data_IF_827978314316
#
_entry.id   IF_827978314316
#
_cell.length_a   1.000
_cell.length_b   1.000
_cell.length_c   1.000
_cell.angle_alpha   90.00
_cell.angle_beta   90.00
_cell.angle_gamma   90.00
#
_symmetry.space_group_name_H-M   'P 1'
#
loop_
_entity.id
_entity.type
_entity.pdbx_description
1 polymer ?
#
# COMPACT_ATOMS: atom_id res chain seq x y z
N UNK A 1 0.38 40.59 17.26
CA UNK A 1 -0.72 39.47 17.30
C UNK A 1 -0.33 38.33 15.83
N UNK A 2 0.24 39.32 14.53
CA UNK A 2 0.03 38.39 13.45
C UNK A 2 1.18 37.73 12.94
N UNK A 3 2.44 37.97 14.08
CA UNK A 3 3.73 37.69 13.74
C UNK A 3 3.98 35.50 14.37
N UNK A 4 2.77 35.92 15.77
CA UNK A 4 2.81 34.54 16.47
C UNK A 4 1.78 33.53 16.21
N UNK A 5 0.90 33.82 15.05
CA UNK A 5 -0.54 33.26 14.48
C UNK A 5 0.61 32.35 13.44
N UNK A 6 1.31 33.39 12.51
CA UNK A 6 2.32 32.59 11.69
C UNK A 6 3.03 31.62 12.05
N UNK A 7 4.03 31.94 13.06
CA UNK A 7 4.52 30.99 13.41
C UNK A 7 4.34 29.96 14.08
N UNK A 8 3.21 29.46 14.97
CA UNK A 8 2.45 28.31 14.86
C UNK A 8 1.48 27.76 13.83
N UNK A 9 1.01 28.24 12.54
CA UNK A 9 0.41 27.83 11.66
C UNK A 9 1.70 26.86 11.00
N UNK A 10 2.91 27.39 10.64
CA UNK A 10 4.21 27.00 10.46
C UNK A 10 4.58 25.80 11.04
N UNK A 11 4.96 26.02 12.38
CA UNK A 11 4.57 24.65 13.09
C UNK A 11 3.86 23.49 13.16
N UNK A 12 3.15 24.04 12.92
CA UNK A 12 1.58 22.94 12.85
C UNK A 12 2.05 21.90 11.36
N UNK A 13 2.19 22.55 10.49
CA UNK A 13 2.12 22.16 9.34
C UNK A 13 3.41 21.40 9.42
N UNK A 14 4.53 22.05 9.90
CA UNK A 14 5.57 21.08 9.48
C UNK A 14 5.14 19.54 10.66
N UNK A 15 4.74 19.77 11.75
CA UNK A 15 4.23 18.33 12.42
C UNK A 15 3.01 17.49 11.49
N UNK A 16 2.30 17.89 10.75
CA UNK A 16 1.01 17.14 10.11
C UNK A 16 2.40 16.26 8.96
N UNK A 17 3.06 17.23 8.47
CA UNK A 17 4.32 16.67 7.75
C UNK A 17 4.97 15.47 7.60
N UNK A 18 5.67 15.65 8.99
CA UNK A 18 6.41 14.75 9.26
C UNK A 18 5.93 13.65 10.02
N UNK A 19 4.44 13.86 10.49
CA UNK A 19 3.81 12.56 10.72
C UNK A 19 3.52 11.78 9.29
N UNK A 20 2.87 12.34 8.21
CA UNK A 20 2.58 11.84 7.36
C UNK A 20 3.93 11.09 6.72
N UNK A 21 5.12 11.57 6.40
CA UNK A 21 6.37 11.02 5.85
C UNK A 21 6.46 9.62 6.41
N UNK A 22 6.44 9.05 8.03
CA UNK A 22 6.74 8.39 9.07
C UNK A 22 5.66 7.65 8.71
N UNK A 23 4.16 7.88 8.43
CA UNK A 23 3.30 6.48 8.03
C UNK A 23 3.69 6.20 6.56
N UNK A 24 3.52 7.18 5.37
CA UNK A 24 4.53 6.64 4.52
C UNK A 24 5.51 5.30 4.49
N UNK A 25 6.61 5.81 5.18
CA UNK A 25 7.61 4.85 5.23
C UNK A 25 7.12 3.12 5.93
N UNK A 26 6.45 3.68 6.84
CA UNK A 26 5.99 2.63 8.07
C UNK A 26 5.00 1.72 6.94
N UNK A 27 4.35 2.10 5.70
CA UNK A 27 3.47 1.38 4.90
C UNK A 27 4.39 0.68 3.65
N UNK A 28 5.45 1.13 3.64
CA UNK A 28 6.65 0.53 2.12
C UNK A 28 6.30 -1.07 2.38
N UNK A 29 6.58 -1.87 1.43
CA UNK A 29 6.93 -3.32 1.56
C UNK A 29 5.45 -4.02 1.01
N UNK A 30 5.47 -5.49 1.23
CA UNK A 30 4.50 -6.00 0.58
C UNK A 30 3.27 -7.02 1.36
N UNK A 31 2.11 -6.74 0.72
CA UNK A 31 1.36 -7.24 1.50
C UNK A 31 0.29 -8.41 0.91
N UNK A 32 -0.06 -9.03 2.00
CA UNK A 32 -1.07 -10.56 1.28
C UNK A 32 -2.14 -10.37 2.04
N UNK A 33 -3.06 -10.53 1.67
CA UNK A 33 -4.23 -11.28 1.87
C UNK A 33 -4.46 -12.28 3.36
N UNK A 34 -4.67 -11.63 4.43
CA UNK A 34 -5.00 -12.47 5.44
C UNK A 34 -5.47 -13.75 5.38
N UNK A 35 -4.99 -14.75 6.35
CA UNK A 35 -5.66 -16.22 5.75
C UNK A 35 -6.67 -16.64 7.29
N UNK A 36 -7.38 -17.65 7.56
CA UNK A 36 -7.91 -17.72 8.30
C UNK A 36 -7.18 -17.77 9.99
N UNK A 37 -5.96 -18.47 9.79
CA UNK A 37 -4.79 -18.96 11.20
C UNK A 37 -4.10 -17.08 11.16
N UNK A 38 -4.68 -16.08 10.53
CA UNK A 38 -4.05 -14.72 10.91
C UNK A 38 -2.47 -14.27 10.02
N UNK A 39 -2.13 -15.30 9.08
CA UNK A 39 -1.12 -15.14 8.30
C UNK A 39 -1.40 -14.44 7.11
N UNK A 40 -0.76 -13.69 6.07
CA UNK A 40 -0.36 -13.65 4.96
C UNK A 40 -0.08 -14.31 3.84
N UNK A 41 -0.66 -14.35 3.05
CA UNK A 41 -0.66 -15.29 1.82
C UNK A 41 0.70 -14.14 0.94
N UNK A 42 1.64 -14.38 0.79
CA UNK A 42 2.76 -13.82 0.07
C UNK A 42 2.92 -14.53 -1.31
N UNK A 43 2.45 -15.73 -1.65
CA UNK A 43 2.70 -16.24 -2.82
C UNK A 43 1.92 -17.26 -3.15
N UNK A 44 1.74 -17.83 -4.65
CA UNK A 44 0.24 -18.10 -5.34
C UNK A 44 -0.94 -17.31 -5.74
N UNK A 45 -0.82 -16.15 -5.21
CA UNK A 45 -2.25 -15.32 -5.37
C UNK A 45 -0.89 -13.83 -5.93
N UNK A 46 -1.89 -12.35 -5.88
CA UNK A 46 -1.52 -11.55 -6.67
C UNK A 46 -1.43 -10.57 -5.04
N UNK A 47 -0.63 -10.39 -4.56
CA UNK A 47 0.01 -9.33 -3.36
C UNK A 47 0.01 -7.35 -4.19
N UNK A 48 -0.43 -6.97 -2.79
CA UNK A 48 -0.50 -5.40 -3.03
C UNK A 48 1.42 -5.52 -2.79
N UNK A 49 1.94 -3.96 -3.24
CA UNK A 49 3.28 -3.87 -2.61
C UNK A 49 2.77 -2.30 -2.95
N UNK A 50 3.47 -1.35 -2.20
CA UNK A 50 3.41 -0.18 -1.78
C UNK A 50 4.42 0.05 -1.33
N UNK A 51 5.16 1.17 -2.13
CA UNK A 51 6.61 2.15 -2.60
C UNK A 51 6.41 3.46 -3.07
N UNK A 52 6.61 3.86 -2.68
CA UNK A 52 7.57 5.67 -3.10
C UNK A 52 6.18 6.37 -3.47
N UNK A 53 5.41 6.18 -2.61
CA UNK A 53 3.75 6.31 -3.17
C UNK A 53 3.02 5.30 -4.70
N UNK A 54 3.47 4.64 -4.79
CA UNK A 54 3.05 3.62 -5.89
C UNK A 54 2.48 2.39 -5.07
N UNK A 55 1.86 1.60 -6.28
CA UNK A 55 0.89 0.84 -5.88
C UNK A 55 0.91 -0.36 -7.03
N UNK A 56 1.21 -1.28 -6.62
CA UNK A 56 1.36 -2.46 -7.58
C UNK A 56 0.43 -3.98 -6.65
N UNK A 57 -0.05 -4.27 -8.13
CA UNK A 57 -1.09 -5.62 -7.40
C UNK A 57 0.07 -6.77 -8.41
N UNK A 58 0.91 -7.44 -7.96
CA UNK A 58 1.72 -8.68 -8.45
C UNK A 58 1.38 -10.04 -8.00
N UNK A 59 1.55 -10.39 -8.52
CA UNK A 59 1.60 -12.18 -8.98
C UNK A 59 3.13 -12.64 -8.63
N UNK A 60 3.56 -12.95 -7.66
CA UNK A 60 4.84 -13.63 -7.47
C UNK A 60 5.02 -14.54 -7.80
N UNK A 61 6.77 -14.66 -8.33
CA UNK A 61 7.24 -16.17 -8.53
C UNK A 61 6.56 -16.99 -9.75
N UNK A 62 6.03 -16.41 -10.47
CA UNK A 62 5.18 -17.05 -11.36
C UNK A 62 6.19 -17.88 -12.51
N UNK A 63 5.67 -19.59 -12.43
CA UNK A 63 6.85 -20.02 -13.56
C UNK A 63 6.62 -19.52 -14.79
N UNK A 64 8.24 -19.49 -15.30
CA UNK A 64 8.12 -19.11 -16.83
C UNK A 64 8.92 -20.36 -17.40
N UNK A 65 8.90 -20.50 -18.80
CA UNK A 65 10.55 -21.16 -19.54
C UNK A 65 11.36 -20.50 -19.22
N UNK A 66 11.52 -19.76 -18.58
CA UNK A 66 13.17 -18.58 -18.02
C UNK A 66 13.21 -18.73 -16.94
N UNK A 67 12.49 -19.12 -16.07
CA UNK A 67 12.70 -18.73 -14.95
C UNK A 67 11.34 -18.15 -14.26
N UNK A 68 11.37 -18.48 -12.77
CA UNK A 68 10.29 -17.42 -11.72
C UNK A 68 10.53 -16.01 -12.06
N UNK A 69 9.48 -15.34 -12.21
CA UNK A 69 9.51 -13.75 -12.24
C UNK A 69 8.18 -13.42 -11.33
N UNK A 70 8.48 -11.94 -11.16
CA UNK A 70 6.84 -11.38 -10.76
C UNK A 70 6.23 -10.21 -12.04
N UNK A 71 4.84 -11.05 -11.49
CA UNK A 71 4.23 -10.32 -13.06
C UNK A 71 3.28 -9.57 -12.60
N UNK A 72 3.71 -7.63 -12.70
CA UNK A 72 2.57 -6.41 -12.58
C UNK A 72 1.24 -6.80 -13.30
N UNK A 73 0.40 -7.04 -12.93
CA UNK A 73 -1.11 -6.95 -12.85
C UNK A 73 -1.52 -5.66 -13.21
N UNK A 74 -1.62 -4.92 -12.46
CA UNK A 74 -1.99 -3.31 -12.20
C UNK A 74 -1.04 -2.47 -11.31
N UNK A 75 -1.21 -1.44 -11.61
CA UNK A 75 -0.08 -0.34 -11.17
C UNK A 75 -0.99 0.75 -10.99
N UNK A 76 -0.75 1.57 -9.69
CA UNK A 76 -1.31 3.10 -9.30
C UNK A 76 -0.52 3.93 -8.97
N UNK A 77 -1.31 5.01 -8.17
CA UNK A 77 -0.52 5.57 -7.02
C UNK A 77 -1.14 5.58 -6.19
N UNK A 78 -0.62 6.03 -4.50
CA UNK A 78 -1.30 5.84 -3.44
C UNK A 78 -1.47 6.99 -2.41
N UNK A 79 -2.53 7.34 -2.04
CA UNK A 79 -2.23 8.37 -0.76
C UNK A 79 -2.34 8.45 0.86
N UNK A 80 -2.02 8.65 1.99
CA UNK A 80 -2.13 8.48 3.04
C UNK A 80 -2.76 10.11 3.65
N UNK A 81 -3.97 9.84 3.98
CA UNK A 81 -4.62 10.78 4.84
C UNK A 81 -5.33 10.21 6.59
N UNK A 82 -4.40 10.70 7.48
CA UNK A 82 -4.83 9.88 8.84
C UNK A 82 -4.47 8.62 8.63
N UNK A 83 -5.80 8.07 9.39
CA UNK A 83 -5.44 6.73 8.91
C UNK A 83 -6.03 5.93 8.05
N UNK A 84 -5.86 6.44 6.89
CA UNK A 84 -6.85 5.85 5.65
C UNK A 84 -5.44 5.98 4.52
N UNK A 85 -5.87 4.70 3.50
CA UNK A 85 -4.34 4.56 2.98
C UNK A 85 -5.78 4.72 1.42
N UNK A 86 -5.12 5.47 -0.01
CA UNK A 86 -6.44 5.76 -0.87
C UNK A 86 -5.33 5.25 -1.94
N UNK A 87 -6.34 4.22 -2.80
CA UNK A 87 -5.34 4.14 -4.09
C UNK A 87 -6.19 4.18 -5.14
N UNK A 88 -5.88 5.81 -6.10
CA UNK A 88 -6.49 5.98 -7.32
C UNK A 88 -6.68 4.79 -7.90
N UNK A 89 -7.66 5.48 -9.41
CA UNK A 89 -7.60 4.12 -10.05
C UNK A 89 -6.30 3.49 -10.95
N UNK A 90 -6.62 2.15 -11.07
CA UNK A 90 -5.64 1.23 -11.47
C UNK A 90 -5.17 1.47 -12.98
N UNK A 91 -4.26 1.57 -13.74
CA UNK A 91 -4.29 1.92 -15.11
C UNK A 91 -3.48 0.13 -15.34
N UNK A 92 -4.41 -0.64 -15.34
CA UNK A 92 -4.44 -2.20 -16.13
C UNK A 92 -4.71 -2.34 -18.03
N UNK A 93 -3.96 -2.66 -18.81
CA UNK A 93 -3.98 -2.62 -20.02
C UNK A 93 -5.18 -3.53 -20.55
N UNK A 94 -5.96 -4.47 -19.42
CA UNK A 94 -6.80 -5.12 -19.67
C UNK A 94 -8.44 -5.45 -18.51
N UNK A 95 -8.34 -4.58 -17.65
CA UNK A 95 -8.86 -4.03 -17.25
C UNK A 95 -9.00 -2.95 -16.05
N UNK A 96 -9.93 -2.25 -15.44
CA UNK A 96 -10.26 -0.96 -14.72
C UNK A 96 -10.00 -1.01 -13.81
N UNK A 97 -9.23 -1.13 -13.20
CA UNK A 97 -9.41 -0.76 -11.55
C UNK A 97 -9.99 -0.36 -10.86
N UNK A 98 -10.69 0.18 -9.96
CA UNK A 98 -11.85 1.10 -9.13
C UNK A 98 -10.53 1.57 -7.93
N UNK A 99 -11.37 2.47 -7.62
CA UNK A 99 -9.73 3.23 -6.61
C UNK A 99 -10.61 2.56 -4.98
N UNK A 100 -9.20 2.40 -4.77
CA UNK A 100 -9.44 1.55 -3.27
C UNK A 100 -9.51 2.18 -2.24
N UNK A 101 -9.56 1.76 -0.90
CA UNK A 101 -9.56 2.49 0.49
C UNK A 101 -9.82 1.14 1.39
N UNK A 102 -8.61 1.71 2.49
CA UNK A 102 -8.08 0.95 3.08
C UNK A 102 -7.97 2.22 4.68
N UNK A 103 -8.72 1.31 5.73
CA UNK A 103 -8.33 1.88 7.46
C UNK A 103 -6.67 1.06 7.65
N UNK A 104 -6.10 1.76 8.17
CA UNK A 104 -4.73 1.68 8.36
C UNK A 104 -4.75 0.94 9.65
N UNK A 105 -4.55 0.05 10.16
CA UNK A 105 -4.78 -0.48 12.09
C UNK A 105 -3.34 -0.99 12.19
N UNK A 106 -3.14 0.10 13.26
CA UNK A 106 -1.73 -0.06 14.08
C UNK A 106 -1.54 -1.25 15.41
N UNK A 107 -2.75 -1.28 15.65
CA UNK A 107 -3.12 -2.16 17.55
C UNK A 107 -2.95 -3.19 17.01
N UNK A 108 -3.17 -3.89 15.73
CA UNK A 108 -2.98 -5.21 15.79
C UNK A 108 -1.48 -6.01 15.14
N UNK A 109 -0.73 -5.05 14.97
CA UNK A 109 0.52 -5.11 14.58
C UNK A 109 0.11 -5.06 12.80
N UNK A 110 0.31 -3.73 12.22
CA UNK A 110 0.23 -2.75 11.10
C UNK A 110 -0.57 -3.69 10.14
N UNK A 111 -2.18 -3.52 9.71
CA UNK A 111 -2.67 -4.26 8.84
C UNK A 111 -3.53 -3.29 8.39
N UNK A 112 -3.87 -3.48 6.77
CA UNK A 112 -4.75 -2.59 5.67
C UNK A 112 -6.00 -2.90 5.69
N UNK A 113 -7.25 -3.08 6.45
CA UNK A 113 -8.58 -3.40 6.29
C UNK A 113 -9.61 -2.22 4.63
N UNK A 114 -9.68 -3.86 4.12
CA UNK A 114 -10.30 -2.72 2.99
C UNK A 114 -11.81 -2.21 3.26
N UNK A 115 -12.01 -0.56 3.28
CA UNK A 115 -12.84 -0.50 3.37
C UNK A 115 -14.36 -0.36 2.44
N UNK A 116 -14.74 -1.00 1.36
CA UNK A 116 -15.30 -1.43 0.22
C UNK A 116 -16.06 -2.72 0.78
N UNK A 117 -14.59 -3.45 1.01
CA UNK A 117 -15.15 -5.01 1.52
C UNK A 117 -13.99 -5.39 3.13
N UNK A 118 -15.33 -4.93 4.00
CA UNK A 118 -14.05 -5.82 5.64
C UNK A 118 -13.57 -6.61 5.89
N UNK A 119 -14.24 -8.07 4.64
CA UNK A 119 -13.89 -9.09 5.11
C UNK A 119 -12.23 -9.15 4.35
N UNK A 120 -12.09 -8.67 3.88
CA UNK A 120 -10.02 -8.19 3.23
C UNK A 120 -9.32 -7.58 4.71
N UNK A 121 -8.75 -8.32 4.89
CA UNK A 121 -7.18 -7.71 5.67
C UNK A 121 -6.61 -8.23 5.13
N UNK A 122 -5.01 -7.13 5.15
CA UNK A 122 -4.06 -7.11 4.47
C UNK A 122 -2.51 -7.18 5.76
N UNK A 123 -2.07 -7.86 6.00
CA UNK A 123 -0.96 -8.51 6.45
C UNK A 123 0.64 -8.38 5.81
N UNK A 124 1.31 -7.70 6.42
CA UNK A 124 2.95 -7.33 5.84
C UNK A 124 3.31 -8.77 5.81
N UNK A 125 3.75 -8.76 4.71
CA UNK A 125 4.44 -10.30 4.12
C UNK A 125 6.28 -9.80 4.48
N UNK A 126 6.95 -10.76 4.99
CA UNK A 126 8.26 -10.87 5.04
C UNK A 126 8.88 -11.33 3.47
N UNK A 127 8.83 -10.60 2.86
CA UNK A 127 9.04 -10.70 1.32
C UNK A 127 9.54 -9.74 0.54
N UNK A 128 10.42 -9.27 0.16
CA UNK A 128 10.98 -7.67 -0.58
C UNK A 128 10.59 -8.50 -2.36
N UNK A 129 9.35 -7.61 -2.56
CA UNK A 129 8.78 -7.81 -3.90
C UNK A 129 9.67 -6.29 -4.55
N UNK A 130 10.68 -6.41 -5.85
CA UNK A 130 10.66 -5.43 -6.87
C UNK A 130 9.71 -5.44 -7.84
N UNK A 131 9.01 -4.62 -7.67
CA UNK A 131 7.69 -4.90 -9.20
C UNK A 131 8.76 -4.16 -10.32
N UNK A 132 8.98 -5.54 -11.47
CA UNK A 132 9.47 -5.28 -12.98
C UNK A 132 9.07 -4.06 -13.53
N UNK A 133 9.40 -3.13 -13.63
CA UNK A 133 8.47 -1.83 -14.08
C UNK A 133 8.67 -1.72 -15.61
N UNK A 134 9.62 -3.03 -16.24
CA UNK A 134 9.91 -2.92 -17.80
C UNK A 134 8.91 -3.55 -18.48
N UNK A 135 8.16 -2.53 -19.37
CA UNK A 135 7.11 -2.89 -20.36
C UNK A 135 7.56 -3.41 -21.54
#
# INVERSE_FOLDING_TARGET
MTRLLAAFCMLLASMLAASNESMASTLEGTWGLQRDDGQPVCAGTAVMVLRQGRYFSVLPRVGTSVGARNIVIDHSVYRIDGDRLYIEPGRSLRRFTPAQRFLIDPMGGLQLRNLDDTTLVYRRCEINIVPDETW
#
